data_IF_902835371113
#
_entry.id   IF_902835371113
#
_cell.length_a   1.000
_cell.length_b   1.000
_cell.length_c   1.000
_cell.angle_alpha   90.00
_cell.angle_beta   90.00
_cell.angle_gamma   90.00
#
_symmetry.space_group_name_H-M   'P 1'
#
loop_
_entity.id
_entity.type
_entity.pdbx_description
1 polymer ?
#
# COMPACT_ATOMS: atom_id res chain seq x y z
N UNK A 1 27.92 22.85 28.25
CA UNK A 1 27.11 23.54 26.93
C UNK A 1 26.14 22.35 26.38
N UNK A 2 24.49 22.44 27.01
CA UNK A 2 23.97 21.12 26.30
C UNK A 2 23.44 21.39 25.04
N UNK A 3 23.67 20.87 24.30
CA UNK A 3 23.08 20.97 22.82
C UNK A 3 21.87 19.64 22.56
N UNK A 4 20.23 20.60 22.30
CA UNK A 4 19.75 19.46 22.67
C UNK A 4 19.38 19.16 20.81
N UNK A 5 19.28 18.41 20.83
CA UNK A 5 19.11 17.70 19.11
C UNK A 5 17.52 16.68 20.01
N UNK A 6 16.25 17.86 19.83
CA UNK A 6 15.33 17.32 19.55
C UNK A 6 14.95 17.76 18.08
N UNK A 7 15.15 17.21 17.51
CA UNK A 7 14.54 17.28 15.69
C UNK A 7 13.90 16.04 15.67
N UNK A 8 12.41 16.06 15.57
CA UNK A 8 11.38 16.00 15.44
C UNK A 8 11.02 14.57 14.63
N UNK A 9 11.34 13.85 15.29
CA UNK A 9 11.05 12.19 14.48
C UNK A 9 9.43 11.72 15.35
N UNK A 10 8.69 11.61 13.88
CA UNK A 10 7.87 10.91 14.38
C UNK A 10 6.83 9.79 15.06
N UNK A 11 6.71 9.59 16.48
CA UNK A 11 6.71 8.99 17.60
C UNK A 11 7.34 7.36 16.62
N UNK A 12 8.12 6.76 17.20
CA UNK A 12 8.17 5.42 16.89
C UNK A 12 6.64 4.51 16.15
N UNK A 13 7.23 4.12 14.93
CA UNK A 13 5.87 3.62 14.07
C UNK A 13 7.13 2.02 14.43
N UNK A 14 5.52 1.37 14.95
CA UNK A 14 6.04 0.03 15.37
C UNK A 14 5.48 -1.07 14.26
N UNK A 15 6.23 -2.26 14.32
CA UNK A 15 6.54 -3.37 13.40
C UNK A 15 5.56 -3.76 13.54
N UNK A 16 4.18 -4.29 12.87
CA UNK A 16 3.08 -5.27 13.24
C UNK A 16 3.54 -6.61 13.30
N UNK A 17 3.49 -7.17 13.84
CA UNK A 17 3.76 -8.79 14.19
C UNK A 17 2.51 -9.54 14.67
N UNK A 18 1.27 -9.33 15.04
CA UNK A 18 0.31 -9.82 15.36
C UNK A 18 -0.21 -10.33 13.87
N UNK A 19 -0.46 -11.46 13.83
CA UNK A 19 -0.95 -12.66 12.87
C UNK A 19 -2.35 -12.14 12.29
N UNK A 20 -3.57 -11.34 13.09
CA UNK A 20 -4.97 -11.17 12.90
C UNK A 20 -4.35 -10.21 12.21
N UNK A 21 -4.22 -8.69 12.52
CA UNK A 21 -4.14 -8.01 11.95
C UNK A 21 -2.96 -7.86 10.51
N UNK A 22 -1.96 -8.13 10.77
CA UNK A 22 -1.28 -8.76 9.23
C UNK A 22 -2.08 -9.38 8.66
N UNK A 23 -2.61 -10.35 8.78
CA UNK A 23 -3.88 -11.26 7.68
C UNK A 23 -5.00 -10.11 7.05
N UNK A 24 -5.72 -9.28 8.17
CA UNK A 24 -6.69 -8.29 7.90
C UNK A 24 -6.33 -7.56 6.54
N UNK A 25 -4.66 -6.67 7.11
CA UNK A 25 -4.26 -5.64 6.00
C UNK A 25 -3.90 -6.16 4.26
N UNK A 26 -3.09 -7.50 4.54
CA UNK A 26 -2.76 -8.26 3.63
C UNK A 26 -4.09 -8.31 2.78
N UNK A 27 -5.13 -9.22 3.25
CA UNK A 27 -6.64 -9.55 2.43
C UNK A 27 -7.10 -8.24 2.10
N UNK A 28 -7.17 -6.97 2.27
CA UNK A 28 -7.44 -5.88 2.12
C UNK A 28 -6.23 -4.72 1.15
N UNK A 29 -4.91 -5.33 1.20
CA UNK A 29 -4.10 -4.94 -0.24
C UNK A 29 -4.79 -5.85 -1.25
N UNK A 30 -4.50 -7.05 -0.77
CA UNK A 30 -4.84 -7.79 -2.30
C UNK A 30 -6.31 -8.03 -3.09
N UNK A 31 -6.97 -7.57 -2.65
CA UNK A 31 -8.12 -6.71 -2.71
C UNK A 31 -8.57 -5.47 -3.63
N UNK A 32 -7.73 -4.73 -2.89
CA UNK A 32 -7.40 -2.80 -3.43
C UNK A 32 -6.34 -3.68 -5.07
N UNK A 33 -5.79 -4.41 -4.86
CA UNK A 33 -4.66 -4.12 -6.05
C UNK A 33 -5.17 -5.19 -7.23
N UNK A 34 -6.00 -5.76 -7.13
CA UNK A 34 -6.87 -6.94 -7.53
C UNK A 34 -7.98 -5.38 -8.43
N UNK A 35 -8.85 -4.89 -7.28
CA UNK A 35 -9.43 -3.92 -8.16
C UNK A 35 -8.70 -2.98 -9.12
N UNK A 36 -7.60 -2.30 -8.38
CA UNK A 36 -7.37 -1.33 -9.26
C UNK A 36 -7.21 -2.11 -10.72
N UNK A 37 -6.30 -3.71 -10.94
CA UNK A 37 -6.67 -3.96 -12.15
C UNK A 37 -7.76 -4.56 -13.06
N UNK A 38 -9.28 -4.15 -12.17
CA UNK A 38 -10.24 -4.79 -12.88
C UNK A 38 -11.31 -3.63 -13.26
N UNK A 39 -11.36 -2.67 -12.01
CA UNK A 39 -12.32 -1.97 -12.02
C UNK A 39 -12.14 -0.39 -12.59
N UNK A 40 -13.10 0.65 -12.42
CA UNK A 40 -12.51 1.86 -12.82
C UNK A 40 -12.13 2.54 -11.99
N UNK A 41 -11.80 3.92 -12.80
CA UNK A 41 -11.08 4.59 -11.78
C UNK A 41 -12.16 5.46 -11.51
N UNK A 42 -13.34 5.78 -11.59
CA UNK A 42 -14.98 5.87 -10.46
C UNK A 42 -15.30 5.38 -9.27
N UNK A 43 -14.79 3.73 -9.83
CA UNK A 43 -15.15 2.71 -8.32
C UNK A 43 -14.02 2.51 -7.69
N UNK A 44 -12.61 3.12 -7.91
CA UNK A 44 -11.47 3.29 -7.23
C UNK A 44 -12.00 4.27 -6.37
N UNK A 45 -12.37 5.28 -6.42
CA UNK A 45 -12.87 6.41 -5.28
C UNK A 45 -13.60 5.85 -4.03
N UNK A 46 -14.13 5.10 -4.16
CA UNK A 46 -14.86 4.40 -2.86
C UNK A 46 -13.81 4.28 -2.24
N UNK A 47 -12.43 3.22 -2.72
CA UNK A 47 -11.01 2.83 -1.65
C UNK A 47 -10.41 3.96 -1.63
N UNK A 48 -9.73 4.73 -2.11
CA UNK A 48 -8.50 5.38 -1.54
C UNK A 48 -9.28 7.12 -1.68
N UNK A 49 -8.75 8.10 -0.76
CA UNK A 49 -8.14 9.36 -1.07
C UNK A 49 -7.66 9.93 -1.96
N UNK A 50 -6.47 9.07 -2.60
CA UNK A 50 -5.98 9.43 -3.22
C UNK A 50 -6.02 9.49 -4.90
N UNK A 51 -5.72 10.17 -5.94
CA UNK A 51 -5.89 10.01 -6.74
C UNK A 51 -5.26 8.84 -7.30
N UNK A 52 -6.01 7.30 -7.30
CA UNK A 52 -5.07 6.17 -8.52
C UNK A 52 -6.17 6.07 -9.73
N UNK A 53 -5.30 5.90 -10.87
CA UNK A 53 -5.48 5.16 -11.82
C UNK A 53 -6.14 3.99 -12.34
N UNK A 54 -6.87 3.70 -13.07
CA UNK A 54 -7.33 1.77 -13.36
C UNK A 54 -6.21 1.82 -14.52
N UNK A 55 -5.95 0.76 -13.77
CA UNK A 55 -4.94 -0.49 -14.73
C UNK A 55 -5.57 -1.39 -15.47
N UNK A 56 -6.85 -1.61 -15.63
CA UNK A 56 -7.70 -2.40 -16.46
C UNK A 56 -7.76 -2.29 -17.87
N UNK A 57 -7.51 -3.56 -18.26
CA UNK A 57 -6.90 -3.97 -19.54
C UNK A 57 -5.28 -3.55 -19.93
N UNK A 58 -4.41 -3.21 -19.27
CA UNK A 58 -3.34 -2.84 -19.25
C UNK A 58 -2.44 -4.03 -18.14
N UNK A 59 -2.67 -4.37 -16.84
CA UNK A 59 -2.71 -5.13 -16.41
C UNK A 59 -3.17 -6.25 -15.45
N UNK A 60 -2.91 -7.23 -14.95
CA UNK A 60 -3.76 -8.31 -14.20
C UNK A 60 -2.96 -8.53 -13.05
N UNK A 61 -3.37 -8.57 -11.87
CA UNK A 61 -2.85 -8.69 -10.66
C UNK A 61 -2.45 -10.65 -10.74
N UNK A 62 -1.28 -10.05 -9.70
CA UNK A 62 -0.72 -12.03 -9.80
C UNK A 62 -0.75 -11.84 -8.25
N UNK A 63 0.01 -11.31 -7.65
CA UNK A 63 0.51 -11.88 -5.98
C UNK A 63 1.28 -10.39 -5.32
N UNK A 64 0.97 -10.23 -3.97
CA UNK A 64 1.64 -9.59 -2.82
C UNK A 64 3.34 -9.97 -1.94
N UNK A 65 4.30 -9.52 -2.63
CA UNK A 65 5.76 -10.10 -1.68
C UNK A 65 5.71 -9.33 -0.68
N UNK A 66 6.80 -9.78 -0.19
CA UNK A 66 7.58 -8.84 1.18
C UNK A 66 6.68 -7.82 1.84
N UNK A 67 5.79 -8.34 2.11
CA UNK A 67 5.05 -7.06 3.25
C UNK A 67 4.91 -6.72 4.49
N UNK A 68 5.57 -5.67 4.64
CA UNK A 68 6.27 -4.94 5.83
C UNK A 68 4.99 -4.01 6.11
N UNK A 69 4.79 -3.89 7.68
CA UNK A 69 3.20 -3.30 7.63
C UNK A 69 3.83 -2.94 9.22
N UNK A 70 3.76 -1.02 9.18
CA UNK A 70 4.13 -0.47 10.24
C UNK A 70 2.39 0.19 11.00
N UNK A 71 2.93 -0.12 12.09
CA UNK A 71 1.67 0.56 13.16
C UNK A 71 1.87 2.93 13.02
N UNK A 72 0.59 3.40 12.45
CA UNK A 72 1.17 4.65 13.05
C UNK A 72 0.14 5.00 13.46
N UNK A 73 0.61 6.52 14.05
CA UNK A 73 -0.58 7.24 14.78
C UNK A 73 -2.19 7.28 14.18
N UNK A 74 -2.28 7.22 12.70
CA UNK A 74 -3.50 7.16 12.34
C UNK A 74 -3.95 5.87 11.71
N UNK A 75 -3.28 4.74 11.46
CA UNK A 75 -3.75 3.67 11.07
C UNK A 75 -2.08 2.97 10.66
N UNK A 76 -1.78 2.37 9.55
CA UNK A 76 -1.15 1.37 9.53
C UNK A 76 -0.33 2.32 7.81
N UNK A 77 1.10 2.06 7.89
CA UNK A 77 2.31 1.90 6.65
C UNK A 77 2.67 0.62 6.43
N UNK A 78 2.07 0.46 4.93
CA UNK A 78 2.67 -0.87 4.72
C UNK A 78 3.53 -0.38 3.19
N UNK A 79 4.86 -1.69 3.34
CA UNK A 79 5.46 -1.52 1.80
C UNK A 79 5.13 -3.25 1.57
N UNK A 80 4.71 -2.94 0.26
CA UNK A 80 5.04 -4.29 -0.18
C UNK A 80 5.21 -4.22 -2.20
N UNK A 81 5.65 -5.73 -2.29
CA UNK A 81 5.71 -6.03 -4.16
C UNK A 81 4.55 -6.66 -4.77
N UNK A 82 4.57 -5.40 -5.29
CA UNK A 82 3.09 -6.02 -6.16
C UNK A 82 3.65 -6.37 -7.28
N UNK A 83 2.91 -7.58 -7.84
CA UNK A 83 3.41 -8.47 -9.02
C UNK A 83 2.08 -8.67 -9.43
N UNK A 84 2.56 -7.88 -11.10
CA UNK A 84 1.53 -7.56 -12.11
C UNK A 84 1.68 -8.65 -13.37
N UNK A 85 0.86 -8.47 -14.16
CA UNK A 85 1.04 -9.09 -15.41
C UNK A 85 0.88 -8.29 -16.60
N UNK A 86 1.90 -7.88 -17.37
CA UNK A 86 1.10 -6.88 -18.73
C UNK A 86 0.04 -7.88 -19.50
N UNK A 87 -1.27 -7.48 -20.04
CA UNK A 87 -1.87 -7.91 -20.52
C UNK A 87 -1.78 -8.70 -22.25
N UNK A 88 -0.53 -7.55 -22.40
CA UNK A 88 -0.41 -7.68 -24.09
C UNK A 88 0.34 -8.64 -24.36
N UNK A 89 1.75 -8.17 -23.76
CA UNK A 89 3.23 -8.72 -23.53
C UNK A 89 3.42 -10.32 -22.77
N UNK A 90 2.39 -10.60 -21.89
CA UNK A 90 2.55 -11.58 -20.74
C UNK A 90 3.73 -11.43 -19.64
N UNK A 91 4.48 -10.32 -20.25
CA UNK A 91 5.32 -10.36 -18.65
C UNK A 91 5.09 -9.91 -17.27
N UNK A 92 5.62 -10.36 -16.88
CA UNK A 92 5.49 -10.08 -15.03
C UNK A 92 6.45 -8.46 -14.68
N UNK A 93 5.65 -7.89 -13.82
CA UNK A 93 6.31 -6.67 -13.53
C UNK A 93 6.72 -6.49 -12.05
N UNK A 94 7.18 -5.84 -11.43
CA UNK A 94 7.37 -5.82 -10.09
C UNK A 94 7.25 -4.33 -9.69
N UNK A 95 6.26 -3.87 -9.05
CA UNK A 95 6.15 -2.63 -8.34
C UNK A 95 6.15 -2.20 -6.87
N UNK A 96 7.46 -1.80 -6.60
CA UNK A 96 7.48 -1.94 -5.36
C UNK A 96 6.74 -0.49 -4.75
N UNK A 97 5.93 -0.73 -4.07
CA UNK A 97 4.76 -0.05 -3.15
C UNK A 97 5.12 0.57 -2.02
N UNK A 98 4.72 1.85 -1.86
CA UNK A 98 3.93 1.98 -0.21
C UNK A 98 2.76 2.85 -0.54
N UNK A 99 2.02 1.89 0.90
CA UNK A 99 0.34 2.31 1.06
C UNK A 99 0.34 2.65 2.06
N UNK A 100 -0.03 3.99 2.34
CA UNK A 100 -0.65 3.97 4.06
C UNK A 100 -2.10 4.53 3.89
N UNK A 101 -2.22 3.45 4.88
CA UNK A 101 -4.06 2.98 5.02
C UNK A 101 -4.30 4.03 6.63
N UNK A 102 -5.73 4.51 6.60
CA UNK A 102 -6.16 5.02 7.52
C UNK A 102 -7.72 4.35 7.84
N UNK A 103 -8.31 4.41 8.65
CA UNK A 103 -9.12 3.71 9.28
C UNK A 103 -10.41 4.51 9.44
N UNK A 104 -11.44 4.65 8.57
CA UNK A 104 -12.23 5.13 8.73
C UNK A 104 -13.74 4.47 8.80
N UNK A 105 -14.11 4.47 10.14
CA UNK A 105 -15.43 3.92 10.68
C UNK A 105 -14.88 2.25 11.09
N UNK A 106 -15.75 1.55 10.40
CA UNK A 106 -15.50 0.01 10.22
C UNK A 106 -14.77 -0.56 8.83
N UNK A 107 -13.92 0.35 7.96
CA UNK A 107 -13.74 -0.16 7.04
C UNK A 107 -12.19 0.75 6.97
N UNK A 108 -10.68 0.13 6.29
CA UNK A 108 -9.35 0.69 5.84
C UNK A 108 -9.41 1.29 4.40
N UNK A 109 -9.34 2.37 4.71
CA UNK A 109 -9.01 3.62 3.08
C UNK A 109 -7.84 3.77 2.92
N UNK A 110 -7.22 3.77 1.64
CA UNK A 110 -6.27 4.09 1.10
C UNK A 110 -6.21 5.39 1.14
N UNK A 111 -5.19 6.04 1.97
CA UNK A 111 -5.35 7.59 1.94
C UNK A 111 -3.85 8.02 1.18
N UNK A 112 -2.58 7.03 1.04
CA UNK A 112 -1.75 7.61 0.14
C UNK A 112 -1.16 6.54 -0.71
N UNK A 113 -0.42 6.30 -1.72
CA UNK A 113 -0.19 4.98 -2.84
C UNK A 113 1.14 6.15 -3.80
N UNK A 114 2.60 5.49 -3.29
CA UNK A 114 3.59 5.55 -3.58
C UNK A 114 4.51 4.65 -4.63
N UNK A 115 4.69 4.66 -5.67
CA UNK A 115 5.51 3.28 -6.37
C UNK A 115 6.69 3.68 -6.64
N UNK A 116 7.62 2.99 -6.33
CA UNK A 116 8.99 3.39 -6.01
C UNK A 116 9.60 2.90 -7.32
N UNK A 117 10.19 3.96 -7.72
CA UNK A 117 11.59 4.03 -8.57
C UNK A 117 12.76 3.43 -7.72
N UNK A 118 12.85 2.33 -7.23
CA UNK A 118 13.96 1.60 -6.58
C UNK A 118 14.82 3.19 -5.70
N UNK A 119 14.50 2.89 -4.52
CA UNK A 119 15.03 3.98 -3.61
C UNK A 119 15.07 3.85 -2.52
N UNK A 120 16.16 2.87 -1.72
CA UNK A 120 17.00 2.74 -0.84
C UNK A 120 17.38 3.50 -0.55
N UNK A 121 17.38 4.83 0.16
CA UNK A 121 18.59 5.85 0.39
C UNK A 121 18.86 5.43 1.96
#
# INVERSE_FOLDING_TARGET
>A
MEYALKADQPDASTMVTDETSSKEIYSFLETFFKFMATGTTEELRYYTKSEVESLKGIYEFIRLDNVAIYQEKEGYQVFTDVWMQDVSTKAEILMQTSVTLVREQDRYVVSEINYGNGGIK
#
